data_IF_791825480397
#
_entry.id   IF_791825480397
#
_cell.length_a   1.000
_cell.length_b   1.000
_cell.length_c   1.000
_cell.angle_alpha   90.00
_cell.angle_beta   90.00
_cell.angle_gamma   90.00
#
_symmetry.space_group_name_H-M   'P 1'
#
loop_
_entity.id
_entity.type
_entity.pdbx_description
1 polymer ?
#
# COMPACT_ATOMS: atom_id res chain seq x y z
N UNK A 1 -14.54 18.03 35.79
CA UNK A 1 -13.79 18.76 34.52
C UNK A 1 -13.35 18.08 32.86
N UNK A 2 -13.90 17.96 32.41
CA UNK A 2 -13.04 17.07 31.13
C UNK A 2 -12.30 18.03 30.26
N UNK A 3 -11.30 17.43 30.42
CA UNK A 3 -10.13 18.60 29.89
C UNK A 3 -10.58 18.64 27.91
N UNK A 4 -11.30 19.33 27.71
CA UNK A 4 -11.47 19.20 25.93
C UNK A 4 -10.21 19.78 25.49
N UNK A 5 -9.45 18.95 25.32
CA UNK A 5 -8.24 19.33 24.53
C UNK A 5 -8.60 19.70 23.10
N UNK A 6 -8.14 20.69 22.61
CA UNK A 6 -8.46 21.25 21.24
C UNK A 6 -7.30 19.78 20.23
N UNK A 7 -7.97 18.96 19.71
CA UNK A 7 -7.67 17.98 18.28
C UNK A 7 -6.89 19.34 17.19
N UNK A 8 -5.65 18.96 16.88
CA UNK A 8 -4.72 19.55 15.74
C UNK A 8 -5.58 18.52 14.16
N UNK A 9 -6.30 19.56 13.53
CA UNK A 9 -6.45 18.71 12.08
C UNK A 9 -5.37 18.66 11.18
N UNK A 10 -5.62 17.33 10.09
CA UNK A 10 -4.49 16.68 9.97
C UNK A 10 -4.26 17.51 8.41
N UNK A 11 -4.57 17.94 7.84
CA UNK A 11 -4.63 19.17 7.08
C UNK A 11 -3.70 20.16 7.21
N UNK A 12 -3.30 20.45 8.88
CA UNK A 12 -2.41 21.30 9.08
C UNK A 12 -0.45 21.13 8.79
N UNK A 13 -0.60 19.38 9.19
CA UNK A 13 0.60 18.84 8.80
C UNK A 13 0.81 18.59 7.22
N UNK A 14 -0.04 18.51 6.83
CA UNK A 14 0.08 17.53 5.10
C UNK A 14 0.79 15.96 5.44
N UNK A 15 0.53 15.20 4.63
CA UNK A 15 1.21 14.01 4.63
C UNK A 15 2.46 13.74 4.74
N UNK A 16 3.59 14.11 4.29
CA UNK A 16 4.87 14.12 4.56
C UNK A 16 5.77 14.70 6.53
N UNK A 17 4.48 15.59 6.93
CA UNK A 17 4.31 16.57 7.89
C UNK A 17 3.76 15.00 9.23
N UNK A 18 2.74 14.84 8.34
CA UNK A 18 2.04 13.45 9.74
C UNK A 18 2.96 11.90 9.40
N UNK A 19 3.57 11.54 8.05
CA UNK A 19 4.39 10.46 8.58
C UNK A 19 5.68 10.67 9.30
N UNK A 20 6.42 11.91 8.98
CA UNK A 20 7.58 12.36 9.79
C UNK A 20 7.11 12.47 11.36
N UNK A 21 5.71 12.58 11.85
CA UNK A 21 5.19 12.90 13.27
C UNK A 21 4.94 11.80 13.40
N UNK A 22 4.47 10.48 13.30
CA UNK A 22 3.96 9.55 13.26
C UNK A 22 5.23 8.41 13.55
N UNK A 23 6.15 8.41 12.65
CA UNK A 23 6.91 7.19 12.57
C UNK A 23 8.29 7.93 13.18
N UNK A 24 8.86 9.19 13.66
CA UNK A 24 10.14 9.76 14.61
C UNK A 24 11.00 8.51 15.67
N UNK A 25 9.65 8.42 16.05
CA UNK A 25 10.48 7.15 17.29
C UNK A 25 10.14 5.67 17.13
N UNK A 26 9.86 5.46 15.56
CA UNK A 26 10.12 4.21 14.94
C UNK A 26 12.07 3.31 14.88
N UNK A 27 12.22 2.79 15.87
CA UNK A 27 13.53 2.29 15.61
C UNK A 27 13.59 0.85 14.68
N UNK A 28 14.81 0.12 13.92
CA UNK A 28 14.47 -1.33 13.98
C UNK A 28 15.28 -1.56 15.00
N UNK A 29 14.67 -2.63 15.26
CA UNK A 29 15.36 -3.69 15.99
C UNK A 29 15.61 -5.12 15.68
N UNK A 30 15.31 -5.59 14.87
CA UNK A 30 15.55 -6.69 14.15
C UNK A 30 17.05 -6.25 13.41
N UNK A 31 17.84 -7.12 13.31
CA UNK A 31 19.35 -7.58 12.40
C UNK A 31 18.74 -7.67 10.92
N UNK A 32 17.69 -8.32 10.80
CA UNK A 32 17.41 -8.48 9.42
C UNK A 32 16.78 -6.84 8.35
N UNK A 33 16.37 -5.80 9.62
CA UNK A 33 15.60 -4.67 8.92
C UNK A 33 16.62 -3.49 8.76
N UNK A 34 17.00 -3.68 7.55
CA UNK A 34 18.17 -2.55 7.02
C UNK A 34 17.58 -1.29 6.67
N UNK A 35 16.49 -0.97 6.31
CA UNK A 35 15.72 -0.01 5.97
C UNK A 35 14.56 0.20 6.18
N UNK A 36 14.26 1.39 7.14
CA UNK A 36 12.18 1.21 7.43
C UNK A 36 11.49 2.46 6.94
N UNK A 37 10.84 3.06 7.72
CA UNK A 37 10.10 4.06 6.98
C UNK A 37 11.10 5.02 6.43
N UNK A 38 10.85 5.47 5.09
CA UNK A 38 11.27 6.50 4.32
C UNK A 38 11.48 6.58 2.93
N UNK A 39 11.81 5.32 2.60
CA UNK A 39 11.73 4.68 1.02
C UNK A 39 10.69 4.75 0.54
N UNK A 40 10.38 4.19 -0.94
CA UNK A 40 9.48 2.88 -1.45
C UNK A 40 9.54 1.67 -0.97
N UNK A 41 10.20 1.46 -0.23
CA UNK A 41 9.61 -0.19 -0.03
C UNK A 41 10.95 -0.01 1.69
N UNK A 42 10.73 -0.92 2.51
CA UNK A 42 11.05 -1.81 3.51
C UNK A 42 12.32 -2.65 2.67
N UNK A 43 13.66 -2.90 3.52
CA UNK A 43 14.64 -3.88 2.73
C UNK A 43 14.68 -4.87 4.32
N UNK A 44 14.26 -5.69 3.88
CA UNK A 44 14.93 -6.76 4.99
C UNK A 44 16.42 -7.89 4.48
N UNK A 45 17.15 -7.72 5.37
CA UNK A 45 18.91 -8.04 4.64
C UNK A 45 18.58 -9.41 5.14
N UNK A 46 19.08 -10.51 4.49
CA UNK A 46 19.34 -11.69 4.85
C UNK A 46 20.97 -12.23 4.09
N UNK A 47 20.92 -12.98 4.51
CA UNK A 47 23.02 -13.63 3.85
C UNK A 47 23.02 -13.57 2.76
N UNK A 48 22.21 -14.24 1.87
CA UNK A 48 21.98 -14.84 0.12
C UNK A 48 21.01 -13.95 -0.14
N UNK A 49 20.42 -12.97 0.26
CA UNK A 49 19.18 -12.16 -0.43
C UNK A 49 18.80 -11.33 0.32
N UNK A 50 18.07 -9.68 -0.74
CA UNK A 50 17.64 -9.17 0.05
C UNK A 50 15.85 -9.13 -0.42
N UNK A 51 15.55 -8.55 0.39
CA UNK A 51 13.69 -8.80 0.27
C UNK A 51 12.92 -7.80 0.56
N UNK A 52 12.42 -7.04 -0.54
CA UNK A 52 11.89 -5.60 -0.40
C UNK A 52 10.20 -5.90 -0.08
N UNK A 53 9.60 -4.90 0.85
CA UNK A 53 8.30 -4.87 1.08
C UNK A 53 7.84 -4.04 0.61
N UNK A 54 6.72 -3.44 0.44
CA UNK A 54 6.24 -2.06 0.36
C UNK A 54 4.75 -2.63 0.26
N UNK A 55 3.47 -1.90 0.43
CA UNK A 55 2.18 -2.10 1.04
C UNK A 55 1.72 -0.65 0.48
N UNK A 56 0.54 -0.59 -0.51
CA UNK A 56 -0.59 0.45 -0.71
C UNK A 56 -1.62 0.01 -0.32
N UNK A 57 -2.43 0.93 -0.79
CA UNK A 57 -4.11 0.94 -0.77
C UNK A 57 -4.91 1.77 -0.75
N UNK A 58 -6.00 1.37 -1.74
CA UNK A 58 -6.44 1.84 -2.93
C UNK A 58 -8.15 1.90 -2.43
N UNK A 59 -8.77 3.19 -2.02
CA UNK A 59 -9.67 3.38 -1.62
C UNK A 59 -10.62 4.13 -2.17
N UNK A 60 -12.15 3.49 -2.75
CA UNK A 60 -13.10 4.26 -3.36
C UNK A 60 -13.15 5.63 -2.86
N UNK A 61 -13.78 7.11 -3.72
CA UNK A 61 -13.97 7.87 -3.12
C UNK A 61 -12.47 8.79 -2.64
N UNK A 62 -11.22 7.91 -2.75
CA UNK A 62 -9.88 9.19 -2.35
C UNK A 62 -9.62 8.45 -3.86
N UNK A 63 -9.05 7.00 -4.07
CA UNK A 63 -8.04 6.88 -4.81
C UNK A 63 -8.67 6.43 -5.99
N UNK A 64 -9.83 5.92 -6.67
CA UNK A 64 -11.13 5.69 -7.53
C UNK A 64 -12.19 5.83 -7.55
N UNK A 65 -13.35 6.17 -8.39
CA UNK A 65 -14.05 5.86 -8.55
C UNK A 65 -14.93 5.00 -9.29
N UNK A 66 -15.57 3.66 -8.82
CA UNK A 66 -16.40 2.69 -9.81
C UNK A 66 -17.13 2.84 -10.74
N UNK A 67 -17.55 4.58 -11.05
CA UNK A 67 -18.24 5.38 -12.40
C UNK A 67 -17.36 5.25 -12.97
N UNK A 68 -16.02 5.41 -12.99
CA UNK A 68 -15.04 5.64 -14.00
C UNK A 68 -13.95 4.19 -14.33
N UNK A 69 -13.97 3.72 -13.16
CA UNK A 69 -13.01 2.48 -13.28
C UNK A 69 -13.62 1.32 -13.07
N UNK A 70 -13.53 0.44 -14.60
CA UNK A 70 -13.67 -0.96 -14.22
C UNK A 70 -12.74 -1.95 -13.31
N UNK A 71 -13.62 -2.89 -12.91
CA UNK A 71 -12.95 -3.78 -11.75
C UNK A 71 -11.56 -3.92 -11.78
N UNK A 72 -11.86 -4.65 -13.36
CA UNK A 72 -10.85 -5.35 -14.25
C UNK A 72 -9.47 -4.44 -14.27
N UNK A 73 -9.86 -2.94 -14.71
CA UNK A 73 -9.14 -1.88 -14.19
C UNK A 73 -8.09 -1.87 -13.22
N UNK A 74 -8.88 -1.62 -12.51
CA UNK A 74 -8.75 -1.61 -10.77
C UNK A 74 -7.65 -2.66 -9.99
N UNK A 75 -8.23 -3.68 -10.23
CA UNK A 75 -7.76 -4.65 -10.07
C UNK A 75 -6.13 -4.67 -10.90
N UNK A 76 -5.77 -4.78 -12.11
CA UNK A 76 -4.57 -4.11 -12.73
C UNK A 76 -3.89 -3.20 -11.86
N UNK A 77 -4.65 -1.82 -12.09
CA UNK A 77 -3.67 -1.17 -11.42
C UNK A 77 -3.60 -0.94 -9.70
N UNK A 78 -4.14 -2.16 -9.21
CA UNK A 78 -4.19 -2.02 -7.81
C UNK A 78 -2.66 -2.84 -7.46
N UNK A 79 -2.39 -3.60 -7.99
CA UNK A 79 -0.74 -4.61 -8.17
C UNK A 79 -0.06 -3.29 -9.11
N UNK A 80 0.06 -3.01 -9.80
CA UNK A 80 0.91 -2.23 -10.65
C UNK A 80 1.53 -0.91 -9.74
N UNK A 81 0.69 -0.59 -8.97
CA UNK A 81 0.87 0.69 -8.17
C UNK A 81 2.08 -0.43 -7.04
N UNK A 82 1.94 -1.15 -6.08
CA UNK A 82 3.12 -1.68 -5.46
C UNK A 82 4.02 -2.22 -6.03
N UNK A 83 3.88 -2.44 -7.12
CA UNK A 83 4.70 -2.95 -7.86
C UNK A 83 6.01 -1.69 -8.48
N UNK A 84 5.32 -0.51 -8.68
CA UNK A 84 5.99 0.63 -9.12
C UNK A 84 7.19 1.22 -7.70
N UNK A 85 6.95 0.72 -6.43
CA UNK A 85 7.92 1.35 -5.76
C UNK A 85 9.11 -0.21 -5.92
N UNK A 86 8.52 -1.17 -5.70
CA UNK A 86 9.67 -2.36 -6.22
C UNK A 86 10.86 -1.95 -7.20
N UNK A 87 10.14 -1.85 -8.16
CA UNK A 87 11.11 -2.09 -9.42
C UNK A 87 11.85 -0.35 -9.45
N UNK A 88 11.39 1.41 -9.00
CA UNK A 88 12.29 2.34 -8.16
C UNK A 88 13.04 1.61 -7.55
N UNK A 89 13.02 0.54 -6.54
CA UNK A 89 13.93 0.11 -5.39
C UNK A 89 14.92 -0.79 -5.80
N UNK A 90 14.92 -1.06 -8.02
CA UNK A 90 15.89 -1.88 -8.70
C UNK A 90 15.69 -3.39 -8.25
N UNK A 91 13.94 -4.01 -7.58
CA UNK A 91 13.25 -4.90 -7.23
C UNK A 91 13.00 -5.69 -8.40
N UNK A 92 12.67 -6.93 -8.28
CA UNK A 92 11.77 -8.06 -9.16
C UNK A 92 10.96 -8.44 -8.53
N UNK A 93 9.76 -7.66 -8.83
CA UNK A 93 8.23 -8.00 -7.63
C UNK A 93 8.25 -9.18 -8.20
N UNK A 94 7.79 -10.66 -7.14
CA UNK A 94 7.96 -12.20 -6.51
C UNK A 94 6.77 -12.45 -5.91
N UNK A 95 6.11 -11.67 -5.17
CA UNK A 95 4.60 -11.98 -4.22
C UNK A 95 4.31 -11.25 -4.13
N UNK A 96 2.22 -11.00 -4.01
CA UNK A 96 1.64 -9.70 -3.79
C UNK A 96 1.18 -10.88 -2.45
N UNK A 97 0.26 -9.75 -1.75
CA UNK A 97 -0.80 -9.93 -0.23
C UNK A 97 -1.80 -9.24 -0.65
N UNK A 98 -2.90 -9.47 -1.20
CA UNK A 98 -4.42 -8.71 -1.14
C UNK A 98 -5.24 -8.69 0.35
N UNK A 99 -5.29 -7.31 0.34
CA UNK A 99 -5.87 -6.96 1.94
C UNK A 99 -7.45 -6.20 0.74
N UNK A 100 -8.64 -6.90 1.08
CA UNK A 100 -9.77 -6.06 0.31
C UNK A 100 -10.94 -5.91 1.35
N UNK A 101 -11.23 -5.06 1.32
CA UNK A 101 -12.57 -4.05 1.71
C UNK A 101 -13.87 -4.40 1.05
N UNK A 102 -14.86 -4.90 1.22
CA UNK A 102 -15.99 -4.85 0.37
C UNK A 102 -17.03 -4.74 1.05
N UNK A 103 -18.10 -3.72 0.40
CA UNK A 103 -19.45 -4.34 1.25
C UNK A 103 -20.58 -4.97 0.34
N UNK A 104 -21.70 -5.65 1.30
CA UNK A 104 -22.25 -6.50 0.47
C UNK A 104 -23.42 -6.19 -0.98
N UNK A 105 -22.77 -5.22 -1.57
CA UNK A 105 -23.26 -4.53 -2.70
C UNK A 105 -22.81 -5.28 -3.68
N UNK A 106 -21.69 -5.83 -3.83
CA UNK A 106 -20.29 -6.50 -4.78
C UNK A 106 -20.76 -8.17 -4.96
N UNK A 107 -21.29 -8.70 -5.90
CA UNK A 107 -21.17 -10.03 -6.21
C UNK A 107 -20.45 -10.87 -6.71
N UNK A 108 -20.07 -11.71 -6.48
CA UNK A 108 -19.31 -12.61 -6.78
C UNK A 108 -18.19 -12.23 -8.14
N UNK A 109 -19.13 -12.02 -9.47
CA UNK A 109 -18.36 -11.92 -10.54
C UNK A 109 -17.74 -10.71 -10.50
N UNK A 110 -18.18 -9.81 -9.54
CA UNK A 110 -17.55 -8.43 -9.61
C UNK A 110 -16.00 -8.53 -9.38
N UNK A 111 -16.06 -9.30 -8.17
CA UNK A 111 -14.54 -9.43 -7.59
C UNK A 111 -13.63 -10.68 -7.97
N UNK A 112 -14.21 -11.21 -9.36
CA UNK A 112 -13.47 -12.10 -10.21
C UNK A 112 -13.07 -11.46 -10.92
N UNK A 113 -13.50 -10.19 -11.63
CA UNK A 113 -13.29 -9.58 -12.53
C UNK A 113 -12.22 -8.78 -11.73
N UNK A 114 -12.41 -8.38 -10.72
CA UNK A 114 -11.19 -7.89 -10.25
C UNK A 114 -10.11 -8.55 -9.86
N UNK A 115 -9.54 -9.73 -9.66
CA UNK A 115 -9.19 -10.74 -9.76
C UNK A 115 -8.57 -10.92 -11.04
N UNK A 116 -9.07 -10.88 -11.93
CA UNK A 116 -8.82 -11.03 -13.39
C UNK A 116 -7.77 -9.93 -13.38
N UNK A 117 -7.99 -8.53 -13.63
CA UNK A 117 -6.98 -7.54 -13.39
C UNK A 117 -5.87 -8.06 -12.44
N UNK A 118 -5.81 -8.57 -11.29
CA UNK A 118 -4.64 -8.85 -10.47
C UNK A 118 -3.80 -10.13 -11.54
N UNK A 119 -4.15 -10.99 -11.40
CA UNK A 119 -3.99 -11.74 -12.44
C UNK A 119 -3.13 -11.44 -13.39
N UNK A 120 -3.57 -10.73 -14.13
CA UNK A 120 -3.21 -10.13 -15.62
C UNK A 120 -1.76 -8.66 -15.43
N UNK A 121 -1.58 -8.39 -14.30
CA UNK A 121 -0.84 -7.92 -13.54
C UNK A 121 0.80 -8.60 -13.44
N UNK A 122 0.30 -9.89 -12.52
CA UNK A 122 1.47 -11.08 -12.00
C UNK A 122 1.85 -11.63 -13.27
N UNK A 123 1.36 -11.73 -14.42
CA UNK A 123 1.72 -12.35 -15.48
C UNK A 123 2.69 -11.77 -16.65
N UNK A 124 3.16 -10.69 -16.22
CA UNK A 124 4.19 -9.91 -16.58
C UNK A 124 5.07 -9.43 -15.56
#
# INVERSE_FOLDING_TARGET
>A
MIHNQMKTEIATLGEFGLIRRLTKDIHLQNESSRYGVGDDAAVLHFPEKEILVTTDLLMEGVHFDLIYVPLKHLGYKSAIVSFSDIYAMNGIPKQIIVSLALSKRFCIEDVEELYMGLRLACER
#
